data_IF_478659609091
#
_entry.id   IF_478659609091
#
_cell.length_a   1.000
_cell.length_b   1.000
_cell.length_c   1.000
_cell.angle_alpha   90.00
_cell.angle_beta   90.00
_cell.angle_gamma   90.00
#
_symmetry.space_group_name_H-M   'P 1'
#
loop_
_entity.id
_entity.type
_entity.pdbx_description
1 polymer ?
#
# COMPACT_ATOMS: atom_id res chain seq x y z
N UNK A 1 -23.61 42.32 71.62
CA UNK A 1 -22.65 41.54 71.77
C UNK A 1 -22.91 40.54 72.00
N UNK A 2 -22.19 39.20 71.07
CA UNK A 2 -22.27 38.54 70.08
C UNK A 2 -23.22 36.96 70.51
N UNK A 3 -23.62 35.85 69.63
CA UNK A 3 -22.70 35.11 68.09
C UNK A 3 -23.74 34.48 67.67
N UNK A 4 -23.23 34.56 66.40
CA UNK A 4 -23.27 33.40 65.37
C UNK A 4 -24.82 33.01 64.93
N UNK A 5 -25.18 33.21 63.56
CA UNK A 5 -24.93 32.38 62.57
C UNK A 5 -24.83 30.69 62.63
N UNK A 6 -25.75 30.63 61.77
CA UNK A 6 -25.42 29.88 60.06
C UNK A 6 -26.84 29.27 59.88
N UNK A 7 -27.21 29.99 58.11
CA UNK A 7 -28.36 29.99 57.47
C UNK A 7 -27.39 28.98 56.07
N UNK A 8 -28.02 27.56 56.05
CA UNK A 8 -27.65 26.65 54.97
C UNK A 8 -28.52 26.95 53.74
N UNK A 9 -27.78 27.55 52.83
CA UNK A 9 -28.49 27.46 51.79
C UNK A 9 -27.63 26.77 50.60
N UNK A 10 -29.23 25.65 50.17
CA UNK A 10 -28.53 24.72 49.39
C UNK A 10 -28.48 25.40 47.65
N UNK A 11 -27.97 25.55 47.39
CA UNK A 11 -27.47 26.28 45.70
C UNK A 11 -27.35 24.57 45.34
N UNK A 12 -27.71 23.85 44.51
CA UNK A 12 -28.07 23.10 43.63
C UNK A 12 -27.82 24.09 42.18
N UNK A 13 -26.16 23.77 41.96
CA UNK A 13 -25.64 24.01 40.94
C UNK A 13 -25.59 22.96 39.66
N UNK A 14 -26.73 23.83 39.25
CA UNK A 14 -27.27 23.84 37.27
C UNK A 14 -25.74 23.63 36.61
N UNK A 15 -25.25 22.48 36.82
CA UNK A 15 -24.01 21.93 35.35
C UNK A 15 -24.52 23.05 33.93
N UNK A 16 -23.65 24.08 34.11
CA UNK A 16 -23.41 24.61 32.80
C UNK A 16 -22.47 23.52 31.56
N UNK A 17 -23.19 23.33 30.86
CA UNK A 17 -22.94 22.37 29.68
C UNK A 17 -22.70 23.34 28.87
N UNK A 18 -20.84 23.82 28.98
CA UNK A 18 -20.23 24.72 28.37
C UNK A 18 -20.28 24.34 26.80
N UNK A 19 -21.45 24.68 26.17
CA UNK A 19 -21.54 24.78 24.95
C UNK A 19 -20.18 25.58 24.44
N UNK A 20 -19.08 23.82 23.73
CA UNK A 20 -18.09 25.13 23.00
C UNK A 20 -18.54 25.56 21.74
N UNK A 21 -17.85 26.91 21.54
CA UNK A 21 -18.15 27.73 20.80
C UNK A 21 -17.30 26.99 19.20
N UNK A 22 -18.16 26.65 18.34
CA UNK A 22 -17.24 26.64 16.55
C UNK A 22 -15.71 26.87 16.85
N UNK A 23 -14.79 26.49 17.20
CA UNK A 23 -13.58 26.91 17.30
C UNK A 23 -12.90 27.25 15.53
N UNK A 24 -12.62 28.81 15.80
CA UNK A 24 -12.03 29.15 14.33
C UNK A 24 -11.03 28.09 13.89
N UNK A 25 -11.56 27.44 12.39
CA UNK A 25 -10.58 26.38 11.90
C UNK A 25 -9.66 26.97 11.34
N UNK A 26 -7.92 26.81 11.33
CA UNK A 26 -6.60 26.77 10.88
C UNK A 26 -6.47 26.21 9.43
N UNK A 27 -6.51 27.05 7.76
CA UNK A 27 -6.47 26.10 7.02
C UNK A 27 -5.11 26.51 6.60
N UNK A 28 -4.40 25.71 6.04
CA UNK A 28 -2.63 26.54 5.68
C UNK A 28 -2.80 27.17 4.42
N UNK A 29 -2.43 28.21 3.79
CA UNK A 29 -1.62 28.78 2.96
C UNK A 29 0.20 28.50 2.58
N UNK A 30 -0.08 27.80 1.38
CA UNK A 30 1.66 27.62 1.50
C UNK A 30 2.31 28.19 1.28
N UNK A 31 2.61 29.88 0.51
CA UNK A 31 2.93 30.70 0.52
C UNK A 31 2.53 32.11 1.24
N UNK A 32 2.97 33.04 2.23
CA UNK A 32 2.14 34.53 2.26
C UNK A 32 1.55 34.96 1.04
N UNK A 33 0.73 35.85 2.45
CA UNK A 33 -0.66 36.37 1.44
C UNK A 33 -0.71 37.53 -0.14
N UNK A 34 1.47 37.46 -0.32
CA UNK A 34 1.40 38.43 -1.59
C UNK A 34 2.03 37.23 -2.11
N UNK A 35 2.20 36.01 -2.21
CA UNK A 35 3.08 35.11 -2.93
C UNK A 35 1.98 33.90 -3.21
N UNK A 36 2.42 33.19 -4.68
CA UNK A 36 2.06 31.90 -4.31
C UNK A 36 2.90 30.71 -4.86
N UNK A 37 2.78 29.69 -4.48
CA UNK A 37 3.52 28.72 -4.82
C UNK A 37 3.71 28.36 -6.63
N UNK A 38 5.22 27.83 -6.96
CA UNK A 38 5.25 28.14 -8.15
C UNK A 38 4.66 26.43 -9.16
N UNK A 39 4.90 26.33 -10.41
CA UNK A 39 4.16 25.10 -10.37
C UNK A 39 4.40 23.93 -10.31
N UNK A 40 5.97 24.36 -9.66
CA UNK A 40 7.20 22.83 -9.38
C UNK A 40 6.67 22.20 -8.27
N UNK A 41 5.73 23.09 -7.18
CA UNK A 41 5.69 23.30 -6.01
C UNK A 41 7.30 23.48 -4.81
N UNK A 42 8.17 24.51 -5.61
CA UNK A 42 9.47 24.27 -4.67
C UNK A 42 9.27 25.54 -3.74
N UNK A 43 9.03 26.45 -4.35
CA UNK A 43 9.24 27.94 -3.91
C UNK A 43 8.14 28.75 -4.13
N UNK A 44 7.61 29.69 -3.32
CA UNK A 44 7.07 31.07 -3.51
C UNK A 44 7.35 32.29 -4.07
N UNK A 45 6.66 32.80 -4.92
CA UNK A 45 7.06 33.90 -6.30
C UNK A 45 6.13 34.93 -5.76
N UNK A 46 6.59 36.29 -5.66
CA UNK A 46 5.44 37.14 -6.12
C UNK A 46 4.83 37.05 -7.01
N UNK A 47 3.50 37.43 -6.71
CA UNK A 47 2.46 37.49 -7.44
C UNK A 47 1.62 36.28 -7.48
N UNK A 48 0.04 35.93 -7.68
CA UNK A 48 -0.57 35.43 -7.32
C UNK A 48 -2.08 36.18 -7.91
N UNK A 49 -3.26 35.28 -7.63
CA UNK A 49 -5.01 35.49 -8.23
C UNK A 49 -5.49 36.58 -6.82
N UNK A 50 -5.44 38.03 -6.84
CA UNK A 50 -5.87 38.69 -5.97
C UNK A 50 -7.12 38.41 -5.14
N UNK A 51 -7.63 37.59 -5.92
CA UNK A 51 -8.96 36.61 -5.65
C UNK A 51 -8.94 35.12 -5.59
N UNK A 52 -8.85 34.40 -5.13
CA UNK A 52 -8.72 32.87 -5.46
C UNK A 52 -9.13 32.15 -3.75
N UNK A 53 -9.49 30.93 -4.12
CA UNK A 53 -9.82 30.34 -3.34
C UNK A 53 -10.25 28.79 -3.58
N UNK A 54 -9.52 27.65 -2.67
CA UNK A 54 -9.52 26.46 -3.39
C UNK A 54 -10.62 25.63 -3.81
N UNK A 55 -11.33 24.26 -4.16
CA UNK A 55 -12.27 23.83 -4.16
C UNK A 55 -12.66 23.42 -2.71
N UNK A 56 -13.59 23.64 -2.40
CA UNK A 56 -14.43 23.32 -1.18
C UNK A 56 -15.85 22.63 -1.24
N UNK A 57 -15.46 21.24 -0.95
CA UNK A 57 -16.74 20.69 -0.69
C UNK A 57 -18.14 21.02 0.33
N UNK A 58 -18.91 21.14 0.80
CA UNK A 58 -19.68 21.26 1.99
C UNK A 58 -20.59 19.26 2.21
N UNK A 59 -20.29 18.65 3.07
CA UNK A 59 -21.28 17.54 3.12
C UNK A 59 -22.56 18.07 3.65
N UNK A 60 -22.47 19.30 4.61
CA UNK A 60 -24.08 19.62 4.80
C UNK A 60 -24.68 20.13 3.95
N UNK A 61 -24.46 20.97 3.08
CA UNK A 61 -25.30 21.49 1.59
C UNK A 61 -25.03 20.45 0.94
N UNK A 62 -23.83 19.29 0.90
CA UNK A 62 -24.12 18.25 -0.21
C UNK A 62 -23.50 19.10 -1.68
N UNK A 63 -23.17 20.40 -1.49
CA UNK A 63 -22.58 20.82 -2.09
C UNK A 63 -21.33 21.17 -2.41
N UNK A 64 -20.58 21.78 -3.70
CA UNK A 64 -19.53 22.80 -3.22
C UNK A 64 -19.75 24.28 -3.46
N UNK A 65 -18.80 24.47 -2.90
CA UNK A 65 -19.17 26.33 -2.50
C UNK A 65 -18.82 26.95 -3.55
N UNK A 66 -19.10 28.20 -3.83
CA UNK A 66 -19.03 29.38 -4.71
C UNK A 66 -17.49 29.60 -5.19
N UNK A 67 -16.83 29.47 -6.55
CA UNK A 67 -15.64 29.63 -6.82
C UNK A 67 -15.11 31.08 -6.22
N UNK A 68 -13.63 31.10 -5.15
CA UNK A 68 -13.23 32.33 -4.99
C UNK A 68 -14.02 32.35 -3.26
N UNK A 69 -15.13 31.29 -2.87
CA UNK A 69 -15.60 31.41 -1.26
C UNK A 69 -15.16 30.66 -0.74
N UNK A 70 -15.01 30.93 1.15
CA UNK A 70 -14.37 29.89 2.14
C UNK A 70 -15.51 29.45 2.87
N UNK A 71 -15.67 28.78 3.29
CA UNK A 71 -16.49 28.85 4.85
C UNK A 71 -15.97 30.21 5.90
N UNK A 72 -17.18 30.69 6.27
CA UNK A 72 -16.23 31.74 7.84
C UNK A 72 -15.67 31.25 9.10
N UNK A 73 -15.76 30.26 9.04
CA UNK A 73 -14.95 29.89 10.34
C UNK A 73 -13.49 29.58 9.87
N UNK A 74 -13.39 29.44 8.83
CA UNK A 74 -11.97 29.32 8.31
C UNK A 74 -10.94 30.16 8.59
N UNK A 75 -9.79 30.38 9.11
CA UNK A 75 -8.37 31.17 9.13
C UNK A 75 -7.53 30.42 8.57
N UNK A 76 -6.79 31.96 7.72
CA UNK A 76 -5.69 31.43 6.52
C UNK A 76 -4.74 31.77 7.47
N UNK A 77 -3.87 30.75 7.43
CA UNK A 77 -1.76 30.98 7.81
C UNK A 77 -1.13 30.46 6.80
N UNK A 78 0.24 31.04 6.95
CA UNK A 78 1.08 30.48 5.80
C UNK A 78 1.60 29.93 6.84
N UNK A 79 1.93 28.53 6.10
CA UNK A 79 2.52 27.71 6.77
C UNK A 79 2.69 26.23 5.60
N UNK A 80 3.98 25.78 5.65
CA UNK A 80 4.43 24.21 4.76
C UNK A 80 3.78 23.53 5.89
N UNK A 81 3.52 21.95 5.27
CA UNK A 81 3.31 21.02 6.29
C UNK A 81 4.64 20.75 6.68
N UNK A 82 4.49 20.42 8.40
CA UNK A 82 5.60 19.81 8.96
C UNK A 82 5.60 18.49 9.01
N UNK A 83 4.37 17.70 8.70
CA UNK A 83 3.99 16.50 9.04
C UNK A 83 5.50 15.45 8.51
N UNK A 84 5.45 16.09 7.28
CA UNK A 84 6.64 15.06 6.47
C UNK A 84 7.78 16.12 5.68
N UNK A 85 8.83 15.29 5.84
CA UNK A 85 10.03 15.97 5.24
C UNK A 85 9.99 16.41 3.76
N UNK A 86 9.63 15.21 3.23
CA UNK A 86 9.15 15.51 1.59
C UNK A 86 7.59 15.66 1.35
N UNK A 87 6.90 17.02 1.07
CA UNK A 87 5.03 16.81 0.89
C UNK A 87 5.35 16.70 -1.16
N UNK A 88 4.05 15.84 -1.30
CA UNK A 88 3.92 15.80 -2.83
C UNK A 88 3.29 16.96 -3.18
N UNK A 89 3.57 17.03 -4.46
CA UNK A 89 2.78 18.39 -4.79
C UNK A 89 2.27 18.15 -6.10
N UNK A 90 0.39 18.21 -5.72
CA UNK A 90 -0.62 18.29 -6.89
C UNK A 90 -1.32 19.59 -7.38
N UNK A 91 -1.07 19.75 -8.65
CA UNK A 91 -1.08 20.73 -9.51
C UNK A 91 -2.57 21.01 -10.16
N UNK A 92 -2.87 22.96 -9.99
CA UNK A 92 -4.20 22.95 -10.46
C UNK A 92 -4.19 23.44 -11.72
N UNK A 93 -5.09 23.05 -12.84
CA UNK A 93 -5.58 21.29 -12.97
C UNK A 93 -4.77 20.62 -13.70
N UNK A 94 -3.67 19.86 -13.31
CA UNK A 94 -3.12 18.77 -14.19
C UNK A 94 -3.35 16.78 -14.07
N UNK A 95 -5.06 16.88 -14.64
CA UNK A 95 -5.63 15.74 -14.93
C UNK A 95 -5.43 15.61 -16.23
N UNK A 96 -5.32 14.58 -17.07
CA UNK A 96 -5.83 14.48 -18.11
C UNK A 96 -7.09 14.24 -18.69
N UNK A 97 -8.14 14.40 -17.23
CA UNK A 97 -9.80 14.34 -17.27
C UNK A 97 -10.39 15.63 -16.92
N UNK A 98 -9.39 16.60 -16.80
CA UNK A 98 -10.09 18.24 -16.42
C UNK A 98 -10.74 18.49 -14.89
N UNK A 99 -10.41 17.03 -14.26
CA UNK A 99 -11.31 17.09 -12.46
C UNK A 99 -9.82 17.63 -11.41
N UNK A 100 -9.84 18.04 -10.48
CA UNK A 100 -8.86 18.76 -9.65
C UNK A 100 -8.28 17.31 -8.61
N UNK A 101 -7.43 17.09 -8.64
CA UNK A 101 -6.42 16.20 -7.99
C UNK A 101 -6.50 16.36 -6.69
N UNK A 102 -7.48 17.46 -6.31
CA UNK A 102 -7.70 17.30 -4.48
C UNK A 102 -8.89 17.99 -4.46
N UNK A 103 -9.69 17.94 -3.16
CA UNK A 103 -10.79 18.23 -3.05
C UNK A 103 -10.57 18.77 -1.07
N UNK A 104 -11.22 20.39 -0.82
CA UNK A 104 -11.26 20.59 0.88
C UNK A 104 -12.43 20.37 0.88
N UNK A 105 -12.60 19.82 2.19
CA UNK A 105 -14.02 19.94 3.22
C UNK A 105 -14.38 21.43 3.88
N UNK A 106 -15.68 21.13 4.65
CA UNK A 106 -15.88 22.64 5.42
C UNK A 106 -15.21 22.26 6.86
N UNK A 107 -15.03 20.92 7.59
CA UNK A 107 -13.82 20.76 8.27
C UNK A 107 -12.34 21.05 7.91
N UNK A 108 -11.80 21.69 7.16
CA UNK A 108 -10.18 21.57 6.87
C UNK A 108 -9.84 20.26 6.38
N UNK A 109 -10.29 19.38 6.48
CA UNK A 109 -9.87 18.25 5.83
C UNK A 109 -9.55 18.41 4.28
N UNK A 110 -8.49 17.64 3.58
CA UNK A 110 -8.14 17.56 2.25
C UNK A 110 -8.05 16.19 2.01
N UNK A 111 -9.11 15.75 0.88
CA UNK A 111 -9.25 14.50 0.11
C UNK A 111 -8.31 14.69 -0.96
N UNK A 112 -7.65 13.43 -1.51
CA UNK A 112 -6.96 13.16 -2.64
C UNK A 112 -7.53 12.26 -3.22
N UNK A 113 -8.54 12.88 -4.68
CA UNK A 113 -9.06 12.04 -5.99
C UNK A 113 -8.45 10.80 -6.12
N UNK A 114 -7.01 11.19 -6.37
CA UNK A 114 -6.14 10.62 -7.15
C UNK A 114 -5.72 9.25 -6.00
N UNK A 115 -5.93 9.04 -5.21
CA UNK A 115 -6.11 8.26 -4.15
C UNK A 115 -7.49 8.00 -3.63
N UNK A 116 -8.37 6.96 -3.59
CA UNK A 116 -9.19 6.32 -2.77
C UNK A 116 -9.52 6.60 -1.38
N UNK A 117 -10.22 7.86 -1.66
CA UNK A 117 -10.43 8.88 -0.40
C UNK A 117 -9.50 9.11 0.95
N UNK A 118 -8.21 9.04 0.35
CA UNK A 118 -7.40 9.82 1.39
C UNK A 118 -7.72 10.71 1.86
N UNK A 119 -8.29 11.31 3.04
CA UNK A 119 -8.11 12.00 3.97
C UNK A 119 -7.18 12.92 4.83
N UNK A 120 -6.58 13.77 4.33
CA UNK A 120 -5.50 14.92 5.24
C UNK A 120 -6.39 16.06 5.81
N UNK A 121 -5.19 15.56 7.37
CA UNK A 121 -6.13 16.76 8.11
C UNK A 121 -5.18 18.13 8.25
N UNK A 122 -5.72 18.91 8.42
CA UNK A 122 -5.27 20.97 7.99
C UNK A 122 -3.80 20.69 8.48
N UNK A 123 -3.15 20.31 9.49
CA UNK A 123 -1.51 19.94 9.55
C UNK A 123 -0.26 19.27 8.36
N UNK A 124 -1.25 18.36 8.29
CA UNK A 124 -0.83 17.31 7.20
C UNK A 124 -0.50 17.96 5.65
N UNK A 125 -1.12 19.19 5.43
CA UNK A 125 -1.01 19.74 3.65
C UNK A 125 -0.72 21.16 4.07
N UNK A 126 -0.67 22.30 3.00
CA UNK A 126 -0.70 23.99 2.10
C UNK A 126 -1.56 23.71 1.22
N UNK A 127 -2.58 25.19 1.13
CA UNK A 127 -3.08 25.02 -0.68
C UNK A 127 -2.06 26.26 -1.10
N UNK A 128 -2.14 26.25 -2.20
CA UNK A 128 -1.96 27.53 -3.21
C UNK A 128 -3.10 27.42 -4.29
N UNK A 129 -2.67 29.26 -5.06
CA UNK A 129 -3.72 28.75 -6.42
C UNK A 129 -2.78 27.80 -7.31
N UNK A 130 -1.81 27.61 -7.84
CA UNK A 130 -0.89 26.69 -8.40
C UNK A 130 -1.64 24.88 -7.97
N UNK A 131 -1.44 24.80 -6.72
CA UNK A 131 -1.46 23.47 -6.24
C UNK A 131 -1.41 23.41 -5.01
N UNK A 132 -1.69 22.26 -4.40
CA UNK A 132 -1.79 21.91 -2.96
C UNK A 132 0.10 20.98 -2.63
N UNK A 133 0.50 21.14 -1.24
CA UNK A 133 1.81 20.53 -1.36
C UNK A 133 0.88 19.68 0.22
N UNK A 134 1.08 18.25 0.02
CA UNK A 134 0.30 17.44 0.59
C UNK A 134 1.41 16.09 1.40
N UNK A 135 1.57 15.81 2.57
CA UNK A 135 2.11 14.37 3.18
C UNK A 135 1.00 13.47 3.15
N UNK A 136 1.50 12.83 2.13
CA UNK A 136 0.64 11.49 2.38
C UNK A 136 1.81 10.08 2.73
N UNK A 137 1.80 9.64 3.65
CA UNK A 137 2.59 8.38 4.53
C UNK A 137 3.94 9.27 5.00
N UNK A 138 3.67 10.53 5.75
CA UNK A 138 4.77 10.95 6.95
C UNK A 138 4.11 10.94 8.49
N UNK A 139 4.54 9.66 9.06
CA UNK A 139 3.92 10.33 10.58
C UNK A 139 4.65 11.79 11.08
N UNK A 140 3.81 12.46 12.26
CA UNK A 140 4.61 13.27 12.63
C UNK A 140 5.48 12.38 13.77
N UNK A 141 6.60 12.72 13.46
CA UNK A 141 7.74 11.99 14.47
C UNK A 141 7.46 12.56 15.72
N UNK A 142 6.64 12.17 16.40
CA UNK A 142 6.22 12.17 18.28
C UNK A 142 4.27 11.84 18.02
N UNK A 143 4.29 10.92 18.21
CA UNK A 143 3.17 10.19 19.06
C UNK A 143 3.86 8.19 18.75
N UNK A 144 4.63 8.07 19.05
CA UNK A 144 5.39 6.38 19.49
C UNK A 144 4.85 6.38 20.73
N UNK A 145 3.28 6.42 21.22
CA UNK A 145 2.72 5.82 22.09
C UNK A 145 1.93 4.99 22.08
N UNK A 146 1.85 3.60 22.23
CA UNK A 146 1.06 2.93 23.14
C UNK A 146 -0.33 2.64 21.62
N UNK A 147 0.25 1.55 20.66
CA UNK A 147 -0.18 0.20 20.27
C UNK A 147 0.40 0.22 18.97
N UNK A 148 1.29 -0.87 18.46
CA UNK A 148 1.49 -1.54 17.19
C UNK A 148 0.22 -1.76 17.07
N UNK A 149 -0.98 -1.25 16.17
CA UNK A 149 -2.13 -1.50 15.53
C UNK A 149 -1.61 -2.17 13.93
N UNK A 150 -2.10 -3.30 14.56
CA UNK A 150 -2.59 -4.47 12.88
C UNK A 150 -2.74 -3.57 11.68
N UNK A 151 -2.83 -2.92 10.84
CA UNK A 151 -3.24 -2.83 9.54
C UNK A 151 -4.01 -3.54 9.05
N UNK A 152 -5.65 -3.15 8.72
CA UNK A 152 -6.12 -3.80 8.02
C UNK A 152 -6.43 -3.42 6.36
N UNK A 153 -6.13 -4.03 5.13
CA UNK A 153 -6.39 -3.84 4.19
C UNK A 153 -7.27 -2.75 3.74
N UNK A 154 -8.77 -4.03 3.74
CA UNK A 154 -9.98 -3.30 3.12
C UNK A 154 -10.65 -2.44 4.52
N UNK A 155 -10.24 -2.33 5.31
CA UNK A 155 -11.30 -1.74 6.75
C UNK A 155 -11.64 -2.70 7.22
N UNK A 156 -12.78 -1.73 7.96
CA UNK A 156 -13.71 -3.08 9.02
C UNK A 156 -14.93 -3.42 8.33
N UNK A 157 -15.14 -4.53 8.20
CA UNK A 157 -16.15 -5.07 7.97
C UNK A 157 -16.50 -5.58 6.55
N UNK A 158 -15.22 -5.68 5.82
CA UNK A 158 -14.68 -5.70 4.45
C UNK A 158 -13.78 -6.95 4.26
N UNK A 159 -13.40 -7.24 3.17
CA UNK A 159 -12.29 -8.56 2.99
C UNK A 159 -12.29 -8.12 1.32
N UNK A 160 -10.55 -8.81 1.26
CA UNK A 160 -10.27 -8.85 -0.55
C UNK A 160 -10.38 -9.99 -1.53
N UNK A 161 -11.25 -9.65 -2.08
CA UNK A 161 -11.59 -10.60 -3.28
C UNK A 161 -10.76 -10.85 -4.56
N UNK A 162 -10.07 -11.45 -4.49
CA UNK A 162 -8.94 -11.84 -5.47
C UNK A 162 -9.83 -12.26 -6.94
N UNK A 163 -11.05 -12.05 -7.31
CA UNK A 163 -11.70 -12.65 -8.01
C UNK A 163 -11.97 -11.14 -8.82
N UNK A 164 -11.92 -9.81 -8.01
CA UNK A 164 -12.46 -8.90 -8.18
C UNK A 164 -11.53 -7.79 -8.03
N UNK A 165 -10.18 -8.10 -7.50
CA UNK A 165 -8.99 -7.46 -7.47
C UNK A 165 -9.43 -6.41 -6.19
N UNK A 166 -10.74 -6.23 -5.56
CA UNK A 166 -10.50 -5.43 -4.68
C UNK A 166 -11.37 -5.84 -3.46
N UNK A 167 -12.11 -5.01 -2.64
CA UNK A 167 -12.50 -5.16 -1.43
C UNK A 167 -13.77 -5.11 -1.67
N UNK A 168 -14.37 -5.95 -0.76
CA UNK A 168 -15.91 -6.34 -0.37
C UNK A 168 -15.99 -6.29 0.22
N UNK A 169 -17.58 -5.97 0.43
CA UNK A 169 -17.91 -6.51 1.69
C UNK A 169 -18.01 -7.53 2.16
N UNK A 170 -17.67 -7.89 3.58
CA UNK A 170 -17.84 -8.94 4.53
C UNK A 170 -18.54 -9.69 5.51
N UNK A 171 -19.39 -11.11 5.46
CA UNK A 171 -20.27 -10.96 6.25
C UNK A 171 -20.33 -11.02 8.05
N UNK A 172 -18.56 -10.92 8.26
CA UNK A 172 -18.18 -10.92 9.34
C UNK A 172 -16.56 -11.02 9.54
N UNK A 173 -16.23 -10.19 10.47
CA UNK A 173 -14.37 -9.77 10.43
C UNK A 173 -14.14 -10.68 10.84
N UNK A 174 -12.79 -11.11 10.46
CA UNK A 174 -12.09 -12.31 11.06
C UNK A 174 -11.86 -12.32 12.75
N UNK A 175 -11.79 -13.17 13.64
CA UNK A 175 -11.51 -13.08 15.04
C UNK A 175 -10.11 -12.44 15.59
N UNK A 176 -9.26 -12.80 14.41
CA UNK A 176 -8.17 -12.50 14.86
C UNK A 176 -8.12 -11.07 14.86
N UNK A 177 -8.78 -9.86 13.96
CA UNK A 177 -8.95 -8.82 13.95
C UNK A 177 -10.07 -8.11 15.35
N UNK A 178 -10.87 -9.05 15.97
CA UNK A 178 -11.89 -8.93 16.88
C UNK A 178 -10.84 -8.60 18.17
N UNK A 179 -11.48 -6.93 18.66
CA UNK A 179 -11.10 -6.13 19.81
C UNK A 179 -9.41 -5.32 19.59
N UNK A 180 -9.21 -5.06 18.49
CA UNK A 180 -7.70 -4.86 18.18
C UNK A 180 -8.06 -3.74 17.16
N UNK A 181 -7.22 -2.22 17.50
CA UNK A 181 -7.42 -1.18 16.79
C UNK A 181 -6.90 -1.10 15.42
N UNK A 182 -7.37 -1.54 14.26
CA UNK A 182 -7.18 -1.56 13.24
C UNK A 182 -6.89 0.11 12.29
N UNK A 183 -6.09 0.23 11.44
CA UNK A 183 -5.92 1.45 10.76
C UNK A 183 -6.27 0.49 9.73
N UNK A 184 -6.84 1.68 8.53
CA UNK A 184 -7.35 0.75 7.09
C UNK A 184 -6.46 1.37 5.99
N UNK A 185 -6.01 0.55 5.27
CA UNK A 185 -5.40 0.97 4.26
C UNK A 185 -4.28 -0.41 3.90
N UNK A 186 -4.22 -0.17 2.08
CA UNK A 186 -3.24 -0.68 1.57
C UNK A 186 -1.72 -0.40 1.87
N UNK A 187 -0.47 -1.04 1.84
CA UNK A 187 0.84 -0.76 1.95
C UNK A 187 1.36 0.57 1.10
N UNK A 188 1.65 1.22 1.14
CA UNK A 188 2.69 2.59 0.15
C UNK A 188 3.73 2.09 -0.63
N UNK A 189 3.38 1.90 -1.77
CA UNK A 189 4.41 1.28 -2.29
C UNK A 189 5.06 2.53 -3.36
N UNK A 190 6.42 2.49 -3.67
CA UNK A 190 7.09 3.20 -4.30
C UNK A 190 6.44 3.26 -6.13
N UNK A 191 5.65 2.35 -6.60
CA UNK A 191 4.83 2.03 -7.73
C UNK A 191 3.20 2.11 -7.13
N UNK A 192 2.61 3.03 -7.53
CA UNK A 192 1.04 2.77 -7.54
C UNK A 192 0.49 1.40 -7.90
N UNK A 193 -0.07 0.57 -6.79
CA UNK A 193 -0.47 -0.96 -7.00
C UNK A 193 -0.08 -1.82 -7.34
N UNK A 194 1.17 -1.82 -6.92
CA UNK A 194 2.56 -2.41 -6.91
C UNK A 194 2.60 -3.54 -5.18
N UNK A 195 1.48 -3.55 -4.78
CA UNK A 195 1.21 -4.85 -4.05
C UNK A 195 0.85 -5.96 -4.34
N UNK A 196 1.59 -6.88 -3.34
CA UNK A 196 1.29 -8.29 -3.88
C UNK A 196 0.60 -8.98 -2.28
N UNK A 197 0.57 -10.22 -2.53
CA UNK A 197 0.13 -10.69 -1.32
C UNK A 197 1.65 -11.94 -1.10
N UNK A 198 2.40 -11.36 -0.54
CA UNK A 198 3.59 -11.44 0.20
C UNK A 198 3.65 -13.07 1.11
N UNK A 199 2.63 -13.92 1.78
CA UNK A 199 2.72 -14.37 2.55
C UNK A 199 1.37 -14.99 3.60
N UNK A 200 1.17 -15.80 4.39
CA UNK A 200 0.35 -15.70 5.41
C UNK A 200 0.85 -15.47 6.96
N UNK A 201 -0.49 -15.10 7.66
CA UNK A 201 0.08 -14.81 9.14
C UNK A 201 0.01 -16.48 10.02
N UNK A 202 0.97 -16.18 10.61
CA UNK A 202 1.29 -17.79 11.50
C UNK A 202 1.73 -18.64 10.47
N UNK A 203 2.07 -18.58 9.72
CA UNK A 203 2.97 -19.75 8.87
C UNK A 203 4.18 -19.28 8.00
N UNK A 204 3.82 -18.27 7.32
CA UNK A 204 5.05 -17.71 6.60
C UNK A 204 5.61 -16.53 6.78
N UNK A 205 4.89 -15.64 7.68
CA UNK A 205 5.04 -14.56 8.65
C UNK A 205 4.81 -14.22 9.94
N UNK A 206 5.39 -13.99 10.82
CA UNK A 206 4.94 -13.48 12.32
C UNK A 206 5.11 -12.18 12.54
N UNK A 207 4.32 -11.51 13.77
CA UNK A 207 4.01 -10.36 14.05
C UNK A 207 4.70 -10.45 16.00
N UNK A 208 5.77 -9.67 16.10
CA UNK A 208 6.40 -9.58 17.53
C UNK A 208 5.87 -8.70 18.21
N UNK A 209 5.97 -8.98 19.36
CA UNK A 209 5.38 -8.20 20.43
C UNK A 209 5.68 -6.42 19.96
N UNK A 210 6.88 -6.30 19.42
CA UNK A 210 6.87 -4.84 19.16
C UNK A 210 6.12 -4.45 18.10
N UNK A 211 5.15 -5.09 17.72
CA UNK A 211 4.41 -5.06 15.85
C UNK A 211 4.95 -5.04 14.45
N UNK A 212 6.10 -5.51 14.62
CA UNK A 212 6.82 -5.28 13.47
C UNK A 212 6.83 -7.36 13.06
N UNK A 213 6.51 -7.32 11.26
CA UNK A 213 6.53 -8.20 10.75
C UNK A 213 7.64 -8.79 10.46
N UNK A 214 8.12 -9.92 10.93
CA UNK A 214 9.21 -10.38 10.25
C UNK A 214 8.80 -12.27 9.26
N UNK A 215 9.29 -12.63 8.08
CA UNK A 215 9.59 -13.62 7.50
C UNK A 215 10.34 -14.75 7.73
N UNK A 216 10.06 -15.74 7.44
CA UNK A 216 10.82 -17.31 8.20
C UNK A 216 12.31 -17.25 7.87
N UNK A 217 12.81 -16.43 7.40
CA UNK A 217 14.28 -16.13 7.18
C UNK A 217 15.38 -15.31 8.45
N UNK A 218 14.23 -14.50 8.97
CA UNK A 218 14.35 -13.80 9.89
C UNK A 218 14.97 -12.02 9.51
N UNK A 219 15.37 -11.82 8.74
CA UNK A 219 16.08 -11.28 7.61
C UNK A 219 15.45 -9.59 7.42
N UNK A 220 13.66 -9.48 7.61
CA UNK A 220 13.27 -7.75 7.25
C UNK A 220 12.17 -7.61 8.14
N UNK A 221 12.33 -6.41 8.80
CA UNK A 221 10.94 -5.81 9.50
C UNK A 221 10.47 -4.82 8.02
N UNK A 222 9.15 -5.62 7.51
CA UNK A 222 8.04 -5.11 6.75
C UNK A 222 8.00 -3.86 7.30
N UNK A 223 7.79 -2.55 7.18
CA UNK A 223 7.16 -1.38 7.90
C UNK A 223 5.74 -1.24 7.34
N UNK A 224 6.06 -1.45 5.96
CA UNK A 224 4.63 -1.02 5.02
C UNK A 224 3.95 -2.33 4.81
N UNK A 225 3.23 -3.12 5.68
CA UNK A 225 2.77 -4.50 5.49
C UNK A 225 0.72 -3.87 5.97
N UNK A 226 0.27 -4.87 5.03
CA UNK A 226 -1.68 -4.59 6.16
C UNK A 226 -1.72 -6.31 5.77
N UNK A 227 -2.89 -6.72 6.69
CA UNK A 227 -3.31 -7.83 6.47
C UNK A 227 -4.63 -7.94 6.38
N UNK A 228 -5.24 -9.04 5.37
CA UNK A 228 -6.39 -9.30 5.33
C UNK A 228 -7.37 -10.87 4.68
N UNK A 229 -8.16 -10.62 5.13
CA UNK A 229 -8.69 -12.42 5.01
C UNK A 229 -9.16 -12.16 3.25
N UNK A 230 -8.65 -13.87 2.32
CA UNK A 230 -9.13 -13.06 0.65
C UNK A 230 -10.83 -14.03 0.97
N UNK A 231 -11.31 -13.68 0.11
CA UNK A 231 -12.82 -14.16 -0.01
C UNK A 231 -12.80 -15.38 -0.20
N UNK A 232 -11.85 -15.82 -1.10
CA UNK A 232 -12.09 -17.27 -1.86
C UNK A 232 -11.47 -18.26 -1.04
N UNK A 233 -10.91 -18.02 0.12
CA UNK A 233 -10.00 -18.69 0.87
C UNK A 233 -10.32 -18.22 2.51
N UNK A 234 -12.28 -18.28 2.74
CA UNK A 234 -12.32 -18.05 4.58
C UNK A 234 -11.46 -19.33 4.89
N UNK A 235 -11.11 -20.26 4.98
CA UNK A 235 -10.80 -21.17 6.20
C UNK A 235 -9.38 -20.63 6.57
N UNK A 236 -8.21 -20.15 5.71
CA UNK A 236 -7.06 -19.73 5.54
C UNK A 236 -6.83 -18.48 6.40
N UNK A 237 -5.65 -18.65 7.10
CA UNK A 237 -5.24 -17.66 7.88
C UNK A 237 -5.43 -16.54 7.23
N UNK A 238 -5.08 -14.91 7.84
CA UNK A 238 -4.84 -14.08 7.36
C UNK A 238 -3.74 -13.64 6.25
N UNK A 239 -3.87 -13.28 5.27
CA UNK A 239 -3.08 -12.54 4.57
C UNK A 239 -2.01 -11.72 4.72
N UNK A 240 -1.17 -11.59 4.09
CA UNK A 240 0.12 -10.77 4.18
C UNK A 240 0.23 -9.24 2.67
N UNK A 241 0.23 -8.42 2.98
CA UNK A 241 0.06 -7.53 1.99
C UNK A 241 1.52 -6.64 2.23
N UNK A 242 2.10 -7.37 1.00
CA UNK A 242 3.53 -6.04 1.10
C UNK A 242 3.70 -5.76 -0.34
N UNK A 243 4.35 -4.41 -0.09
CA UNK A 243 5.07 -3.91 -1.65
C UNK A 243 5.62 -4.96 -2.15
N UNK A 244 5.27 -5.38 -3.74
CA UNK A 244 6.96 -5.67 -4.68
C UNK A 244 7.77 -4.52 -4.20
N UNK A 245 8.95 -5.23 -3.85
CA UNK A 245 10.58 -4.33 -3.65
C UNK A 245 10.74 -5.08 -5.18
N UNK A 246 11.30 -4.38 -5.99
CA UNK A 246 11.80 -4.46 -7.24
C UNK A 246 12.96 -4.91 -6.43
N UNK A 247 13.35 -6.19 -7.23
CA UNK A 247 14.81 -7.23 -6.58
C UNK A 247 15.69 -6.46 -6.34
N UNK A 248 15.88 -6.02 -4.77
CA UNK A 248 16.77 -5.61 -4.03
C UNK A 248 17.73 -6.79 -4.14
N UNK A 249 18.93 -6.55 -4.65
CA UNK A 249 19.89 -7.60 -5.08
C UNK A 249 20.34 -8.15 -3.25
N UNK A 250 19.39 -9.12 -2.93
CA UNK A 250 20.18 -9.37 -2.06
C UNK A 250 20.23 -10.91 -2.34
N UNK A 251 21.85 -11.13 -2.62
CA UNK A 251 22.28 -12.53 -2.90
C UNK A 251 22.51 -13.47 -1.81
N UNK A 252 20.87 -14.18 -1.83
CA UNK A 252 21.18 -15.30 -1.05
C UNK A 252 20.34 -16.22 -2.31
N UNK A 253 20.99 -16.19 -3.35
CA UNK A 253 20.92 -17.39 -4.36
C UNK A 253 21.28 -18.75 -3.83
N UNK A 254 20.40 -19.07 -3.23
CA UNK A 254 20.76 -20.96 -3.04
C UNK A 254 21.06 -21.08 -4.04
N UNK A 255 22.36 -21.93 -4.10
CA UNK A 255 23.22 -22.00 -4.82
C UNK A 255 22.63 -23.15 -5.85
N UNK A 256 22.47 -23.63 -5.26
CA UNK A 256 20.97 -25.02 -5.98
C UNK A 256 20.17 -24.22 -6.98
N UNK A 257 19.75 -22.78 -7.07
CA UNK A 257 18.94 -22.18 -8.38
C UNK A 257 19.67 -22.31 -9.17
N UNK A 258 20.71 -21.42 -8.94
CA UNK A 258 21.74 -21.76 -10.29
C UNK A 258 22.42 -23.03 -10.61
N UNK A 259 22.64 -23.78 -9.64
CA UNK A 259 23.45 -25.28 -9.83
C UNK A 259 22.80 -26.05 -10.51
N UNK A 260 21.22 -26.10 -10.24
CA UNK A 260 20.35 -27.17 -11.37
C UNK A 260 19.82 -26.76 -12.51
N UNK A 261 19.49 -25.70 -13.23
CA UNK A 261 19.62 -25.55 -14.39
C UNK A 261 20.66 -25.21 -15.49
N UNK A 262 22.06 -25.11 -14.47
CA UNK A 262 23.28 -25.03 -15.85
C UNK A 262 23.85 -26.76 -15.31
N UNK A 263 23.38 -27.62 -14.41
CA UNK A 263 23.86 -29.03 -14.68
C UNK A 263 22.67 -29.45 -15.48
N UNK A 264 21.80 -29.35 -15.67
CA UNK A 264 20.32 -30.02 -16.43
C UNK A 264 20.81 -29.44 -17.85
N UNK A 265 21.24 -28.29 -18.17
CA UNK A 265 21.54 -27.83 -19.35
C UNK A 265 22.80 -28.76 -20.31
N UNK A 266 23.60 -28.48 -19.43
CA UNK A 266 24.67 -29.55 -19.37
C UNK A 266 24.65 -30.92 -19.67
N UNK A 267 23.65 -31.51 -19.00
CA UNK A 267 23.23 -33.06 -18.91
C UNK A 267 22.28 -33.26 -20.36
N UNK A 268 21.29 -31.98 -20.86
CA UNK A 268 20.96 -32.31 -22.36
C UNK A 268 21.77 -32.33 -23.42
N UNK A 269 22.68 -31.15 -23.56
CA UNK A 269 23.84 -31.07 -24.27
C UNK A 269 24.52 -32.99 -24.24
N UNK A 270 25.35 -33.12 -23.45
CA UNK A 270 25.85 -34.14 -23.18
C UNK A 270 24.88 -35.83 -24.04
N UNK A 271 23.65 -35.55 -23.47
CA UNK A 271 22.84 -36.82 -23.82
C UNK A 271 22.40 -36.86 -25.29
N UNK A 272 22.31 -35.43 -25.64
CA UNK A 272 22.04 -34.86 -27.11
C UNK A 272 23.29 -35.33 -28.35
N UNK A 273 24.74 -35.25 -27.85
CA UNK A 273 25.75 -36.21 -28.32
C UNK A 273 25.87 -37.23 -28.70
N UNK A 274 25.54 -37.79 -27.25
CA UNK A 274 25.10 -39.01 -27.09
C UNK A 274 24.23 -40.04 -27.96
N UNK A 275 22.83 -39.57 -27.83
CA UNK A 275 22.15 -39.70 -28.93
C UNK A 275 22.62 -39.86 -30.63
N UNK A 276 22.93 -38.48 -30.83
CA UNK A 276 23.54 -38.75 -32.04
C UNK A 276 24.71 -39.60 -32.85
N UNK A 277 25.89 -39.81 -31.90
CA UNK A 277 26.77 -40.76 -32.00
C UNK A 277 26.62 -42.01 -31.74
N UNK A 278 25.55 -41.97 -30.87
CA UNK A 278 24.71 -43.36 -31.20
C UNK A 278 23.66 -43.79 -32.48
N UNK A 279 22.88 -43.12 -32.72
CA UNK A 279 22.24 -42.64 -34.17
C UNK A 279 23.21 -43.36 -35.34
N UNK A 280 24.95 -42.79 -35.07
CA UNK A 280 25.58 -42.57 -36.10
C UNK A 280 26.42 -44.09 -36.22
N UNK A 281 26.84 -44.78 -35.20
CA UNK A 281 27.42 -45.87 -34.92
C UNK A 281 26.23 -47.38 -34.66
N UNK A 282 25.65 -47.98 -35.38
CA UNK A 282 24.85 -49.08 -35.11
C UNK A 282 25.55 -50.00 -35.01
N UNK A 283 25.26 -50.81 -33.94
CA UNK A 283 25.84 -51.90 -33.56
C UNK A 283 25.03 -53.35 -34.01
N UNK A 284 26.20 -53.90 -35.71
CA UNK A 284 25.46 -54.49 -35.89
C UNK A 284 25.50 -56.37 -34.89
N UNK A 285 26.00 -56.08 -34.04
CA UNK A 285 26.11 -57.27 -33.36
C UNK A 285 25.23 -57.81 -31.78
N UNK A 286 24.37 -56.85 -31.69
CA UNK A 286 24.01 -56.40 -30.51
C UNK A 286 22.53 -55.36 -30.68
N UNK A 287 22.24 -55.82 -31.59
CA UNK A 287 20.78 -54.71 -31.86
C UNK A 287 19.34 -54.75 -30.45
N UNK A 288 19.46 -55.79 -29.70
CA UNK A 288 18.62 -55.40 -28.93
C UNK A 288 19.48 -54.66 -27.76
N UNK A 289 20.36 -55.17 -27.46
CA UNK A 289 20.72 -53.81 -26.46
C UNK A 289 20.79 -52.43 -26.53
N UNK A 290 21.11 -52.58 -28.13
CA UNK A 290 21.40 -51.02 -28.60
C UNK A 290 20.08 -50.09 -28.85
N UNK A 291 19.03 -50.99 -29.10
CA UNK A 291 17.66 -50.31 -29.19
C UNK A 291 17.84 -49.84 -27.70
N UNK A 292 17.36 -50.63 -26.68
CA UNK A 292 17.31 -50.40 -25.65
C UNK A 292 18.08 -49.54 -25.03
N UNK A 293 19.07 -49.25 -24.86
CA UNK A 293 20.37 -48.31 -24.53
C UNK A 293 19.68 -46.66 -25.11
N UNK A 294 19.58 -46.56 -26.61
CA UNK A 294 19.30 -45.52 -27.53
C UNK A 294 17.29 -44.55 -26.64
N UNK A 295 17.04 -45.95 -26.64
CA UNK A 295 16.02 -45.68 -26.32
C UNK A 295 15.63 -44.62 -24.62
N UNK A 296 16.36 -45.78 -24.02
CA UNK A 296 16.47 -45.22 -22.40
C UNK A 296 17.49 -43.69 -22.97
N UNK A 297 18.16 -43.32 -23.12
CA UNK A 297 19.07 -42.12 -23.61
C UNK A 297 18.04 -41.10 -23.85
N UNK A 298 17.24 -41.53 -25.08
CA UNK A 298 15.93 -40.45 -25.60
C UNK A 298 14.62 -40.12 -24.63
N UNK A 299 14.67 -41.24 -23.66
CA UNK A 299 13.53 -40.66 -22.56
C UNK A 299 14.04 -39.57 -21.68
N UNK A 300 15.77 -39.95 -20.96
CA UNK A 300 16.38 -38.92 -20.31
C UNK A 300 16.56 -37.67 -20.65
N UNK A 301 16.67 -37.61 -22.15
CA UNK A 301 16.95 -36.39 -22.91
C UNK A 301 15.59 -35.76 -22.95
N UNK A 302 14.51 -36.33 -22.97
CA UNK A 302 13.34 -35.63 -23.15
C UNK A 302 12.80 -35.20 -21.85
N UNK A 303 12.75 -35.94 -20.69
CA UNK A 303 12.98 -35.48 -19.31
C UNK A 303 13.32 -34.21 -19.07
N UNK A 304 14.71 -34.56 -19.17
CA UNK A 304 15.43 -33.18 -18.81
C UNK A 304 15.57 -31.87 -19.60
N UNK A 305 14.48 -32.19 -20.91
CA UNK A 305 14.09 -30.61 -21.41
C UNK A 305 13.46 -30.36 -20.94
N UNK A 306 12.18 -31.48 -20.09
CA UNK A 306 10.91 -30.95 -20.09
C UNK A 306 11.26 -29.67 -18.22
N UNK A 307 12.53 -30.57 -17.95
CA UNK A 307 12.36 -29.85 -16.58
C UNK A 307 13.63 -29.29 -16.73
N UNK A 308 14.49 -28.54 -17.67
CA UNK A 308 14.94 -27.28 -18.20
C UNK A 308 13.68 -26.70 -18.65
N UNK A 309 12.96 -26.47 -19.22
CA UNK A 309 12.14 -25.86 -19.80
C UNK A 309 11.02 -25.34 -18.55
N UNK A 310 10.36 -25.88 -17.68
CA UNK A 310 9.84 -25.73 -16.88
C UNK A 310 10.57 -24.88 -15.57
N UNK A 311 11.73 -25.08 -15.53
CA UNK A 311 12.69 -24.32 -14.46
C UNK A 311 13.11 -22.88 -15.57
N UNK A 312 12.98 -22.50 -16.54
CA UNK A 312 12.90 -21.47 -17.16
C UNK A 312 11.89 -20.67 -16.74
N UNK A 313 10.48 -21.65 -17.41
CA UNK A 313 9.58 -21.03 -17.49
C UNK A 313 9.55 -20.34 -15.81
N UNK A 314 9.70 -21.23 -14.63
CA UNK A 314 9.91 -20.00 -13.30
C UNK A 314 10.18 -18.97 -13.38
N UNK A 315 11.21 -18.80 -13.92
CA UNK A 315 11.62 -17.35 -14.08
C UNK A 315 11.03 -16.19 -15.12
N UNK A 316 10.20 -16.83 -15.94
CA UNK A 316 9.68 -15.86 -17.19
C UNK A 316 8.13 -16.14 -17.09
N UNK A 317 7.41 -16.53 -16.33
CA UNK A 317 6.32 -16.68 -15.55
C UNK A 317 5.69 -15.37 -14.36
N UNK A 318 6.49 -14.38 -14.89
CA UNK A 318 5.44 -13.23 -14.30
C UNK A 318 4.19 -12.73 -15.52
N UNK A 319 3.24 -12.82 -14.96
CA UNK A 319 1.87 -12.11 -15.41
C UNK A 319 0.97 -13.14 -15.67
N UNK A 320 0.74 -14.12 -17.08
CA UNK A 320 -0.04 -14.38 -17.43
C UNK A 320 -0.22 -16.17 -17.95
N UNK A 321 0.90 -17.15 -17.77
CA UNK A 321 0.73 -18.61 -18.01
C UNK A 321 0.59 -18.95 -16.75
N UNK A 322 0.85 -18.12 -15.50
CA UNK A 322 0.05 -18.68 -14.28
C UNK A 322 -1.15 -19.32 -13.89
N UNK A 323 -2.11 -18.58 -14.73
CA UNK A 323 -3.48 -18.81 -14.32
C UNK A 323 -3.72 -19.69 -15.41
N UNK A 324 -3.28 -20.13 -16.53
CA UNK A 324 -3.64 -20.89 -17.51
C UNK A 324 -3.32 -22.72 -16.94
N UNK A 325 -2.17 -22.64 -16.05
CA UNK A 325 -1.71 -23.88 -16.06
C UNK A 325 -2.43 -24.58 -14.84
N UNK A 326 -2.81 -23.08 -13.67
CA UNK A 326 -3.51 -23.92 -12.64
C UNK A 326 -5.01 -23.65 -12.73
N UNK A 327 -5.64 -23.96 -13.46
CA UNK A 327 -6.75 -24.33 -14.01
C UNK A 327 -7.11 -25.69 -15.02
N UNK A 328 -6.14 -26.43 -14.60
CA UNK A 328 -6.30 -27.92 -15.24
C UNK A 328 -6.50 -29.04 -14.11
#
# INVERSE_FOLDING_TARGET
MPAALWLVLCLAAGSAATTASPGDLVVFKCCPADESLTEDGASCRAGGPLTWAPVVYSPTSQSFLEPGTTPDHWKWEASRPTACKQPGYYSNPAGPDGLPPFVLFDNGSLSLLSRDNVFVPPEGYCVDSSGALVCVGGHPAEAASSTAGVRKCCGPGAEYSEARESCVPADKDHPQFAGIDTRSGFPVCLEVGSYAIGGKLNLTHWIRDDGALRDDDGDELLTEFCLERIKEHPDEPLHVFTCTSAPKGHHQNDIRFVLYPVGLFLSVFFLAVTLIASCLLPSTYHVLHWRCQTNHVACLLVGDLLLAITQISRNALQGILCRLIGES
#
